data_IF_467947064418
#
_entry.id   IF_467947064418
#
_cell.length_a   1.000
_cell.length_b   1.000
_cell.length_c   1.000
_cell.angle_alpha   90.00
_cell.angle_beta   90.00
_cell.angle_gamma   90.00
#
_symmetry.space_group_name_H-M   'P 1'
#
loop_
_entity.id
_entity.type
_entity.pdbx_description
1 polymer ?
#
# COMPACT_ATOMS: atom_id res chain seq x y z
N UNK A 1 -16.86 -0.16 -20.72
CA UNK A 1 -15.42 0.13 -20.69
C UNK A 1 -15.10 -0.54 -19.19
N UNK A 2 -14.75 -2.01 -18.94
CA UNK A 2 -13.87 -1.70 -17.45
C UNK A 2 -12.48 -0.50 -17.30
N UNK A 3 -12.85 0.26 -16.03
CA UNK A 3 -11.79 0.96 -16.06
C UNK A 3 -10.71 0.24 -15.45
N UNK A 4 -9.48 0.49 -15.93
CA UNK A 4 -7.89 -0.40 -15.94
C UNK A 4 -7.58 0.82 -14.56
N UNK A 5 -7.76 0.43 -13.11
CA UNK A 5 -7.42 1.38 -11.83
C UNK A 5 -5.64 1.12 -12.46
N UNK A 6 -5.66 0.15 -12.51
CA UNK A 6 -3.64 0.21 -12.64
C UNK A 6 -3.41 1.22 -13.93
N UNK A 7 -3.83 1.64 -14.83
CA UNK A 7 -3.70 2.22 -15.81
C UNK A 7 -3.06 3.41 -15.48
N UNK A 8 -4.61 4.28 -15.43
CA UNK A 8 -4.80 5.54 -14.50
C UNK A 8 -3.86 5.38 -12.86
N UNK A 9 -3.26 4.96 -12.46
CA UNK A 9 -2.42 4.71 -11.37
C UNK A 9 -1.30 5.15 -12.24
N UNK A 10 -0.80 4.38 -13.25
CA UNK A 10 0.60 5.08 -13.70
C UNK A 10 0.69 6.28 -14.65
N UNK A 11 -0.34 6.22 -15.36
CA UNK A 11 -0.40 7.65 -15.62
C UNK A 11 -0.66 9.17 -14.94
N UNK A 12 -0.98 8.47 -13.50
CA UNK A 12 -0.87 9.56 -11.99
C UNK A 12 0.41 10.05 -11.57
N UNK A 13 1.55 8.99 -12.20
CA UNK A 13 2.53 9.21 -11.75
C UNK A 13 3.25 8.11 -10.89
N UNK A 14 2.64 7.37 -10.33
CA UNK A 14 2.59 5.44 -9.32
C UNK A 14 3.31 5.11 -10.22
N UNK A 15 4.60 4.79 -9.43
CA UNK A 15 6.23 3.92 -10.18
C UNK A 15 5.84 2.68 -9.62
N UNK A 16 4.91 1.92 -11.09
CA UNK A 16 5.18 0.30 -10.82
C UNK A 16 6.00 -0.17 -11.20
N UNK A 17 6.93 -0.56 -10.99
CA UNK A 17 8.24 -1.40 -12.40
C UNK A 17 8.11 -2.59 -12.94
N UNK A 18 6.82 -3.61 -12.28
CA UNK A 18 6.25 -4.70 -13.12
C UNK A 18 5.11 -4.64 -13.16
N UNK A 19 3.88 -3.81 -13.94
CA UNK A 19 2.81 -3.50 -13.98
C UNK A 19 2.00 -4.65 -13.77
N UNK A 20 2.39 -6.10 -14.45
CA UNK A 20 1.26 -6.66 -14.69
C UNK A 20 2.01 -7.87 -13.85
N UNK A 21 2.18 -7.80 -12.85
CA UNK A 21 2.61 -8.42 -11.62
C UNK A 21 1.84 -7.60 -10.12
N UNK A 22 1.01 -6.70 -10.35
CA UNK A 22 0.31 -5.92 -9.29
C UNK A 22 -1.10 -5.85 -9.25
N UNK A 23 -2.09 -6.29 -8.79
CA UNK A 23 -3.64 -6.69 -8.69
C UNK A 23 -4.02 -5.02 -8.03
N UNK A 24 -4.28 -4.23 -8.70
CA UNK A 24 -5.60 -3.23 -8.20
C UNK A 24 -7.30 -3.88 -8.13
N UNK A 25 -7.91 -3.85 -7.10
CA UNK A 25 -9.26 -4.31 -7.59
C UNK A 25 -10.41 -3.05 -8.04
N UNK A 26 -11.32 -3.41 -9.13
CA UNK A 26 -12.09 -2.29 -9.38
C UNK A 26 -12.85 -1.85 -8.12
N UNK A 27 -13.23 -1.34 -7.47
CA UNK A 27 -13.59 -0.93 -6.05
C UNK A 27 -12.68 0.35 -5.59
N UNK A 28 -11.50 0.24 -5.54
CA UNK A 28 -10.52 0.93 -5.56
C UNK A 28 -10.80 2.17 -6.23
N UNK A 29 -10.86 3.21 -5.58
CA UNK A 29 -10.78 5.12 -6.17
C UNK A 29 -9.34 5.31 -6.28
N UNK A 30 -8.55 5.63 -7.24
CA UNK A 30 -7.34 5.72 -7.90
C UNK A 30 -7.35 7.04 -7.24
N UNK A 31 -7.79 8.18 -7.25
CA UNK A 31 -7.87 9.61 -6.82
C UNK A 31 -7.66 9.04 -4.88
N UNK A 32 -7.71 7.93 -4.94
CA UNK A 32 -6.92 7.94 -3.18
C UNK A 32 -5.52 7.66 -2.86
N UNK A 33 -5.04 7.36 -4.04
CA UNK A 33 -3.65 6.91 -4.15
C UNK A 33 -2.62 8.16 -4.86
N UNK A 34 -1.69 8.56 -3.96
CA UNK A 34 -1.19 9.74 -4.28
C UNK A 34 -0.12 9.44 -5.75
N UNK A 35 0.42 10.04 -6.68
CA UNK A 35 1.54 9.99 -7.80
C UNK A 35 2.50 10.37 -7.02
N UNK A 36 2.58 10.72 -6.65
CA UNK A 36 3.88 12.05 -5.96
C UNK A 36 4.70 10.68 -5.50
N UNK A 37 5.45 10.17 -5.82
CA UNK A 37 6.90 9.65 -5.14
C UNK A 37 6.14 8.51 -4.75
N UNK A 38 5.42 7.47 -4.93
CA UNK A 38 4.55 6.36 -4.49
C UNK A 38 5.23 5.29 -5.25
N UNK A 39 5.52 3.75 -4.52
CA UNK A 39 5.87 2.56 -6.02
C UNK A 39 5.53 2.05 -5.08
N UNK A 40 5.03 1.35 -5.96
CA UNK A 40 3.94 -0.23 -5.69
C UNK A 40 5.23 -1.74 -6.40
N UNK A 41 5.85 -2.30 -5.85
CA UNK A 41 6.20 -3.27 -5.62
C UNK A 41 5.87 -4.51 -6.27
N UNK A 42 6.36 -5.18 -7.10
CA UNK A 42 6.06 -6.77 -7.33
C UNK A 42 5.25 -7.50 -6.57
N UNK A 43 4.43 -8.17 -7.44
CA UNK A 43 3.26 -9.59 -6.43
C UNK A 43 2.08 -8.74 -5.20
N UNK A 44 2.26 -7.04 -5.41
CA UNK A 44 1.33 -6.38 -4.47
C UNK A 44 -0.04 -6.45 -4.94
N UNK A 45 -1.03 -5.97 -4.08
CA UNK A 45 -2.54 -6.14 -4.13
C UNK A 45 -3.28 -5.16 -3.54
N UNK A 46 -3.76 -4.14 -4.18
CA UNK A 46 -4.20 -3.19 -3.19
C UNK A 46 -5.80 -3.53 -3.35
N UNK A 47 -6.58 -3.58 -2.84
CA UNK A 47 -8.50 -3.86 -2.76
C UNK A 47 -8.77 -2.96 -1.45
N UNK A 48 -10.50 -3.00 -1.56
CA UNK A 48 -11.24 -1.96 -0.71
C UNK A 48 -11.38 -0.70 -1.25
N UNK A 49 -12.43 -0.14 -1.53
CA UNK A 49 -12.81 1.01 -1.66
C UNK A 49 -12.38 2.36 -0.59
N UNK A 50 -11.90 1.76 0.18
CA UNK A 50 -11.52 2.50 1.20
C UNK A 50 -9.95 2.75 1.44
N UNK A 51 -9.32 2.25 0.66
CA UNK A 51 -7.27 1.99 0.63
C UNK A 51 -7.19 3.69 -0.14
N UNK A 52 -6.10 4.17 0.74
CA UNK A 52 -5.18 5.61 0.92
C UNK A 52 -4.10 4.68 0.87
N UNK A 53 -3.16 5.42 0.00
CA UNK A 53 -1.56 5.73 0.03
C UNK A 53 -1.69 7.02 -0.13
N UNK A 54 -0.52 7.58 0.01
CA UNK A 54 0.30 9.23 0.55
C UNK A 54 1.47 9.18 -0.12
N UNK A 55 1.70 10.38 -0.85
CA UNK A 55 2.74 10.29 -1.04
C UNK A 55 3.95 9.60 -0.56
N UNK A 56 5.14 9.77 -1.15
CA UNK A 56 6.42 9.03 -0.43
C UNK A 56 6.50 8.46 -0.21
N UNK A 57 5.58 6.97 -0.01
CA UNK A 57 5.35 5.46 0.38
C UNK A 57 5.74 4.26 -0.44
N UNK A 58 6.38 3.54 0.23
CA UNK A 58 6.74 2.08 -0.54
C UNK A 58 6.21 0.88 0.09
N UNK A 59 5.88 0.31 -0.85
CA UNK A 59 4.50 -0.63 -0.77
C UNK A 59 5.40 -2.13 -1.40
N UNK A 60 5.80 -2.91 -0.51
CA UNK A 60 5.80 -4.31 -0.93
C UNK A 60 7.34 -4.10 -1.54
N UNK A 61 8.44 -3.90 -0.76
CA UNK A 61 10.00 -3.84 -1.32
C UNK A 61 10.87 -5.18 -0.78
N UNK A 62 10.21 -5.81 0.51
CA UNK A 62 11.34 -6.96 0.64
C UNK A 62 10.37 -8.08 -0.03
N UNK A 63 8.92 -7.99 0.14
CA UNK A 63 7.97 -9.04 -0.45
C UNK A 63 6.78 -8.12 -0.39
N UNK A 64 5.97 -9.53 -1.20
CA UNK A 64 4.68 -9.18 -1.58
C UNK A 64 3.94 -8.28 -0.47
N UNK A 65 3.18 -6.94 -1.04
CA UNK A 65 2.00 -6.09 0.44
C UNK A 65 0.48 -6.59 0.05
N UNK A 66 -0.03 -6.61 0.36
CA UNK A 66 -1.31 -6.82 0.53
C UNK A 66 -2.37 -5.70 1.63
N UNK A 67 -2.69 -4.53 0.69
CA UNK A 67 -3.22 -3.70 1.48
C UNK A 67 -4.92 -3.90 1.34
N UNK A 68 -5.90 -3.80 2.58
CA UNK A 68 -7.17 -3.91 2.50
C UNK A 68 -7.74 -2.90 2.94
N UNK A 69 -8.71 -1.82 2.62
CA UNK A 69 -9.73 -0.70 3.15
C UNK A 69 -8.55 -0.61 3.73
N UNK A 70 -7.10 0.06 4.04
CA UNK A 70 -6.29 0.50 4.56
C UNK A 70 -5.41 1.75 4.49
N UNK A 71 -5.65 2.79 5.64
CA UNK A 71 -5.17 4.18 5.48
C UNK A 71 -3.67 4.22 5.34
N UNK A 72 -2.65 4.16 4.41
CA UNK A 72 -1.21 4.02 4.87
C UNK A 72 -0.97 5.93 4.28
N UNK A 73 -0.75 6.81 5.69
CA UNK A 73 -0.04 8.14 5.76
C UNK A 73 1.05 7.94 4.82
N UNK A 74 1.48 9.08 4.85
CA UNK A 74 3.01 9.74 4.50
C UNK A 74 4.22 9.50 4.74
N UNK A 75 4.88 9.20 3.65
CA UNK A 75 6.50 8.27 4.21
C UNK A 75 6.72 6.92 4.53
N UNK A 76 5.05 5.93 4.36
CA UNK A 76 4.95 5.09 4.85
C UNK A 76 5.31 3.52 3.77
N UNK A 77 6.56 3.10 4.64
CA UNK A 77 7.48 1.86 4.30
C UNK A 77 6.79 0.79 4.23
N UNK A 78 5.93 -0.14 3.46
CA UNK A 78 5.31 -1.37 4.05
C UNK A 78 6.20 -2.65 2.97
N UNK A 79 7.15 -3.02 4.07
CA UNK A 79 8.21 -4.03 3.62
C UNK A 79 7.83 -5.54 2.99
N UNK A 80 6.56 -5.94 3.71
CA UNK A 80 6.03 -7.18 3.57
C UNK A 80 4.65 -7.73 4.50
N UNK A 81 3.71 -8.13 4.21
CA UNK A 81 2.77 -8.41 4.84
C UNK A 81 1.34 -8.37 4.51
N UNK A 82 0.55 -8.10 5.19
CA UNK A 82 -1.37 -8.10 4.89
C UNK A 82 -1.49 -7.10 5.76
N UNK A 83 -2.07 -6.02 5.41
CA UNK A 83 -2.92 -5.21 6.07
C UNK A 83 -4.56 -5.04 5.89
N UNK A 84 -4.94 -4.53 6.81
CA UNK A 84 -6.54 -4.88 6.51
C UNK A 84 -7.41 -4.06 7.86
N UNK A 85 -8.18 -3.10 7.22
CA UNK A 85 -9.34 -1.86 8.14
C UNK A 85 -8.25 -1.25 8.90
N UNK A 86 -6.91 -0.87 8.59
CA UNK A 86 -6.23 0.01 10.00
C UNK A 86 -5.77 1.03 9.34
N UNK A 87 -5.21 1.70 10.48
CA UNK A 87 -4.28 3.16 10.18
C UNK A 87 -3.58 3.51 10.00
N UNK A 88 -2.20 3.82 9.39
CA UNK A 88 -1.44 3.94 9.76
C UNK A 88 -0.65 5.90 9.73
N UNK A 89 -0.98 6.26 10.71
CA UNK A 89 -0.77 7.81 10.45
C UNK A 89 0.19 8.81 9.57
N UNK A 90 2.02 8.41 9.42
CA UNK A 90 2.26 8.19 8.55
C UNK A 90 4.04 7.99 8.96
N UNK A 91 4.95 8.45 8.30
CA UNK A 91 6.89 8.23 8.63
C UNK A 91 6.50 6.49 9.21
N UNK A 92 5.79 5.46 9.18
CA UNK A 92 5.46 4.30 9.80
C UNK A 92 6.32 2.85 9.02
N UNK A 93 7.22 2.63 9.61
CA UNK A 93 7.83 1.36 9.11
C UNK A 93 7.49 0.14 9.55
N UNK A 94 7.07 -0.66 7.98
CA UNK A 94 7.01 -2.14 8.48
C UNK A 94 7.72 -3.60 8.02
N UNK A 95 8.43 -4.13 8.81
CA UNK A 95 9.19 -5.11 8.29
C UNK A 95 8.89 -6.39 7.90
N UNK A 96 9.11 -7.19 6.75
CA UNK A 96 8.78 -8.27 6.29
C UNK A 96 7.96 -9.40 7.43
N UNK A 97 7.03 -10.17 6.53
CA UNK A 97 6.05 -10.65 7.30
C UNK A 97 4.81 -9.93 8.16
N UNK A 98 4.41 -8.57 8.25
CA UNK A 98 3.60 -7.96 9.04
C UNK A 98 2.49 -8.90 8.46
N UNK A 99 1.51 -9.00 9.97
CA UNK A 99 0.47 -9.43 9.74
C UNK A 99 -0.94 -8.07 10.67
N UNK A 100 -1.76 -6.94 10.16
CA UNK A 100 -2.20 -6.04 11.08
C UNK A 100 -3.37 -6.33 10.47
N UNK A 101 -4.28 -6.57 11.83
CA UNK A 101 -5.37 -6.67 11.99
C UNK A 101 -6.46 -5.12 11.85
N UNK A 102 -7.58 -5.38 11.54
CA UNK A 102 -8.37 -4.90 11.45
C UNK A 102 -9.03 -4.00 12.99
N UNK A 103 -8.98 -2.81 12.78
CA UNK A 103 -9.34 -1.08 13.50
C UNK A 103 -7.85 -1.02 14.70
N UNK A 104 -7.00 -1.83 14.10
CA UNK A 104 -5.50 -1.24 14.46
C UNK A 104 -5.22 0.35 13.76
N UNK A 105 -4.44 0.78 15.20
CA UNK A 105 -4.29 2.44 14.45
C UNK A 105 -2.78 2.44 15.09
N UNK A 106 -1.72 3.00 14.10
CA UNK A 106 -0.63 3.43 14.54
C UNK A 106 -0.28 5.01 14.06
N UNK A 107 -0.24 5.65 14.73
CA UNK A 107 0.60 7.31 15.42
C UNK A 107 1.96 7.05 14.12
N UNK A 108 2.12 8.29 13.91
CA UNK A 108 3.30 8.78 13.08
C UNK A 108 4.52 8.15 13.71
N UNK A 109 5.76 7.99 13.17
CA UNK A 109 6.54 7.62 13.05
C UNK A 109 6.74 6.08 14.17
N UNK A 110 6.00 5.55 14.28
CA UNK A 110 5.59 3.94 14.58
C UNK A 110 6.38 3.38 13.50
N UNK A 111 7.16 2.00 14.54
CA UNK A 111 7.50 1.15 13.85
C UNK A 111 7.39 -0.49 14.21
N UNK A 112 6.98 -1.64 13.23
CA UNK A 112 7.37 -2.57 13.52
C UNK A 112 8.10 -3.56 13.06
N UNK A 113 8.86 -4.42 13.55
CA UNK A 113 10.14 -5.03 13.56
C UNK A 113 9.34 -6.24 12.25
N UNK A 114 10.54 -7.01 11.54
CA UNK A 114 9.80 -8.08 10.92
C UNK A 114 9.93 -9.23 11.32
N UNK A 115 9.25 -10.53 11.03
CA UNK A 115 9.09 -11.59 11.66
C UNK A 115 10.42 -12.36 11.38
N UNK A 116 10.82 -12.89 12.47
CA UNK A 116 11.71 -13.77 12.63
C UNK A 116 11.21 -15.38 12.54
N UNK A 117 11.46 -16.43 11.58
CA UNK A 117 11.72 -17.52 11.25
C UNK A 117 12.43 -18.76 11.74
#
# INVERSE_FOLDING_TARGET
>A
MKKNNLKVLIDRGVEIPNPESVYISEDVNPERISGDNVTIFTGCKIVGSKSLIMKNSQIGYESPVTIENTLVGENCQLKGGFFQDCVLAGNNTFGSGAHVRKGTILEEEASAAHTVG
#
